data_IF_298588758421
#
_entry.id   IF_298588758421
#
_cell.length_a   1.000
_cell.length_b   1.000
_cell.length_c   1.000
_cell.angle_alpha   90.00
_cell.angle_beta   90.00
_cell.angle_gamma   90.00
#
_symmetry.space_group_name_H-M   'P 1'
#
loop_
_entity.id
_entity.type
_entity.pdbx_description
1 polymer ?
#
# COMPACT_ATOMS: atom_id res chain seq x y z
N UNK A 1 58.61 -50.06 26.90
CA UNK A 1 59.95 -50.27 26.84
C UNK A 1 60.26 -48.57 26.56
N UNK A 2 59.88 -47.49 27.61
CA UNK A 2 60.32 -46.15 27.73
C UNK A 2 61.55 -45.86 27.65
N UNK A 3 62.36 -45.29 26.49
CA UNK A 3 63.68 -44.62 26.68
C UNK A 3 63.27 -43.40 27.29
N UNK A 4 63.65 -43.09 28.09
CA UNK A 4 63.94 -41.42 28.41
C UNK A 4 65.09 -41.17 28.19
N UNK A 5 64.66 -40.25 27.32
CA UNK A 5 66.28 -39.67 26.54
C UNK A 5 66.03 -38.18 27.19
N UNK A 6 67.44 -38.01 28.01
CA UNK A 6 68.23 -37.35 28.71
C UNK A 6 68.64 -36.36 27.57
N UNK A 7 68.13 -35.18 27.51
CA UNK A 7 68.78 -33.90 27.16
C UNK A 7 69.74 -33.22 28.08
N UNK A 8 71.18 -33.45 28.09
CA UNK A 8 71.96 -33.54 29.01
C UNK A 8 72.19 -31.88 28.41
N UNK A 9 71.27 -30.70 28.87
CA UNK A 9 71.79 -29.09 28.51
C UNK A 9 73.93 -28.85 28.74
N UNK A 10 74.04 -28.79 27.91
CA UNK A 10 75.52 -28.43 27.93
C UNK A 10 75.06 -26.71 27.59
N UNK A 11 74.93 -26.28 28.98
CA UNK A 11 74.98 -24.52 29.25
C UNK A 11 75.52 -23.35 28.20
N UNK A 12 76.58 -24.00 28.18
CA UNK A 12 77.66 -23.10 27.70
C UNK A 12 78.21 -23.45 25.98
N UNK A 13 77.14 -22.68 24.93
CA UNK A 13 78.28 -22.80 23.77
C UNK A 13 79.54 -22.50 24.21
N UNK A 14 80.48 -23.07 23.30
CA UNK A 14 82.12 -22.53 23.45
C UNK A 14 82.17 -21.67 23.00
N UNK A 15 82.94 -20.13 23.45
CA UNK A 15 83.13 -19.17 22.96
C UNK A 15 83.50 -18.78 21.44
N UNK A 16 83.16 -18.36 20.55
CA UNK A 16 83.34 -17.90 18.99
C UNK A 16 84.73 -17.45 19.15
N UNK A 17 85.64 -18.89 18.95
CA UNK A 17 87.37 -18.17 18.25
C UNK A 17 86.85 -16.97 17.22
N UNK A 18 87.94 -16.18 17.21
CA UNK A 18 87.67 -15.19 16.09
C UNK A 18 88.58 -15.85 14.95
N UNK A 19 88.08 -15.92 13.39
CA UNK A 19 88.71 -16.11 12.56
C UNK A 19 89.95 -15.62 12.04
N UNK A 20 91.25 -15.78 11.81
CA UNK A 20 92.22 -15.55 12.06
C UNK A 20 92.28 -13.91 11.03
N UNK A 21 92.66 -13.24 11.43
CA UNK A 21 93.15 -11.90 10.49
C UNK A 21 93.99 -12.34 8.96
N UNK A 22 93.88 -12.05 7.74
CA UNK A 22 94.82 -12.92 7.00
C UNK A 22 96.18 -12.06 7.36
N UNK A 23 97.18 -12.64 7.42
CA UNK A 23 98.46 -12.58 7.38
C UNK A 23 99.10 -11.48 6.76
N UNK A 24 98.52 -11.63 5.35
CA UNK A 24 98.67 -10.26 4.03
C UNK A 24 97.93 -9.03 3.81
N UNK A 25 96.77 -8.80 4.78
CA UNK A 25 95.69 -7.32 4.34
C UNK A 25 96.59 -6.49 5.07
N UNK A 26 96.54 -5.38 3.75
CA UNK A 26 97.60 -4.04 4.14
C UNK A 26 96.55 -3.24 4.96
N UNK A 27 97.08 -2.29 5.70
CA UNK A 27 96.22 -1.14 6.60
C UNK A 27 95.03 -0.56 5.65
N UNK A 28 95.58 -0.26 4.49
CA UNK A 28 94.43 0.69 3.12
C UNK A 28 93.14 -0.49 2.97
N UNK A 29 93.71 -2.09 3.01
CA UNK A 29 92.13 -3.21 2.33
C UNK A 29 91.30 -3.08 3.33
N UNK A 30 92.29 -2.57 5.10
CA UNK A 30 91.22 -3.04 6.12
C UNK A 30 90.43 -1.58 6.52
N UNK A 31 91.25 -1.13 6.15
CA UNK A 31 90.50 0.61 6.22
C UNK A 31 89.00 0.41 5.09
N UNK A 32 89.16 0.14 3.92
CA UNK A 32 88.02 -0.05 3.15
C UNK A 32 87.26 -1.18 3.17
N UNK A 33 87.98 -2.27 3.80
CA UNK A 33 86.47 -3.34 4.74
C UNK A 33 85.97 -2.54 5.64
N UNK A 34 86.32 -1.60 6.42
CA UNK A 34 85.52 -1.37 7.43
C UNK A 34 84.37 -0.02 7.14
N UNK A 35 85.02 0.30 5.84
CA UNK A 35 83.98 1.70 5.46
C UNK A 35 83.02 0.71 4.73
N UNK A 36 83.18 -0.19 3.94
CA UNK A 36 82.21 -0.96 3.15
C UNK A 36 80.74 -1.77 3.90
N UNK A 37 81.90 -2.42 5.24
CA UNK A 37 80.97 -2.56 6.29
C UNK A 37 79.65 -1.73 6.88
N UNK A 38 80.51 -0.73 7.68
CA UNK A 38 79.91 1.06 8.24
C UNK A 38 78.54 1.30 7.05
N UNK A 39 78.73 1.46 5.53
CA UNK A 39 78.48 1.71 4.75
C UNK A 39 77.09 0.78 4.46
N UNK A 40 77.43 -0.98 4.82
CA UNK A 40 76.48 -1.73 4.60
C UNK A 40 75.14 -1.59 5.42
N UNK A 41 75.65 -1.43 6.94
CA UNK A 41 75.01 -1.55 7.91
C UNK A 41 73.89 -0.27 8.15
N UNK A 42 74.38 1.17 7.64
CA UNK A 42 73.74 2.41 7.59
C UNK A 42 72.61 2.39 6.41
N UNK A 43 72.77 1.38 5.27
CA UNK A 43 71.65 0.86 3.90
C UNK A 43 70.76 0.18 4.96
N UNK A 44 71.23 -0.58 5.25
CA UNK A 44 70.51 -1.95 6.34
C UNK A 44 69.25 -0.89 7.20
N UNK A 45 69.90 -0.11 8.08
CA UNK A 45 68.98 1.21 8.69
C UNK A 45 68.36 1.20 8.16
N UNK A 46 68.44 1.95 7.21
CA UNK A 46 67.57 3.08 6.36
C UNK A 46 66.65 1.70 5.50
N UNK A 47 66.68 0.69 5.59
CA UNK A 47 65.69 -0.32 5.15
C UNK A 47 65.08 -0.42 5.66
N UNK A 48 65.14 -0.77 7.35
CA UNK A 48 64.44 -1.44 8.31
C UNK A 48 63.62 -0.21 8.42
N UNK A 49 63.83 1.30 8.40
CA UNK A 49 63.20 2.19 8.55
C UNK A 49 61.62 2.54 7.86
N UNK A 50 62.54 2.23 6.60
CA UNK A 50 61.89 2.63 5.42
C UNK A 50 60.13 1.29 5.06
N UNK A 51 60.89 0.30 5.78
CA UNK A 51 60.03 -1.04 5.77
C UNK A 51 59.31 -0.45 7.22
N UNK A 52 59.35 -0.11 8.34
CA UNK A 52 58.83 0.23 9.30
C UNK A 52 57.69 1.43 8.97
N UNK A 53 58.19 2.17 8.44
CA UNK A 53 57.58 3.38 7.59
C UNK A 53 56.18 2.50 6.88
N UNK A 54 56.47 1.65 5.60
CA UNK A 54 55.61 1.00 4.92
C UNK A 54 54.27 0.40 5.88
N UNK A 55 54.80 -0.45 6.72
CA UNK A 55 54.00 -1.20 8.08
C UNK A 55 53.50 0.11 8.76
N UNK A 56 54.07 1.08 9.02
CA UNK A 56 52.62 2.26 9.65
C UNK A 56 51.76 2.67 8.41
N UNK A 57 52.34 2.89 7.53
CA UNK A 57 50.82 3.53 6.20
C UNK A 57 50.18 2.40 6.19
N UNK A 58 50.28 1.06 5.66
CA UNK A 58 49.41 -0.21 5.26
C UNK A 58 48.83 -0.57 6.62
N UNK A 59 48.87 -0.22 7.87
CA UNK A 59 48.17 -0.17 8.91
C UNK A 59 47.06 1.04 8.86
N UNK A 60 47.35 2.06 8.34
CA UNK A 60 46.37 3.19 8.37
C UNK A 60 45.54 2.97 7.36
N UNK A 61 46.12 2.52 5.83
CA UNK A 61 45.50 1.85 4.95
C UNK A 61 44.04 1.30 5.01
N UNK A 62 44.38 0.11 5.59
CA UNK A 62 43.59 -0.76 6.32
C UNK A 62 42.66 -0.35 7.22
N UNK A 63 43.19 0.47 8.34
CA UNK A 63 41.92 1.18 9.25
C UNK A 63 40.75 2.42 8.21
N UNK A 64 41.45 2.96 7.62
CA UNK A 64 40.66 4.09 6.59
C UNK A 64 39.72 2.72 5.52
N UNK A 65 39.94 2.23 4.94
CA UNK A 65 39.49 0.95 4.25
C UNK A 65 38.15 -0.07 5.45
N UNK A 66 38.57 -0.11 6.45
CA UNK A 66 38.00 -0.86 6.97
C UNK A 66 35.99 0.63 7.81
N UNK A 67 36.81 1.72 8.01
CA UNK A 67 35.90 2.67 8.49
C UNK A 67 35.35 2.98 7.17
N UNK A 68 35.50 2.99 5.88
CA UNK A 68 34.93 3.30 4.85
C UNK A 68 33.67 1.98 4.57
N UNK A 69 34.05 1.34 4.70
CA UNK A 69 33.16 -0.43 4.90
C UNK A 69 32.09 0.40 5.61
N UNK A 70 32.14 0.05 7.37
CA UNK A 70 31.29 0.74 8.20
C UNK A 70 30.88 1.67 7.68
N UNK A 71 31.05 2.81 7.12
CA UNK A 71 29.74 4.28 7.06
C UNK A 71 29.02 3.61 5.59
N UNK A 72 29.79 3.22 4.16
CA UNK A 72 28.81 2.05 3.21
C UNK A 72 27.38 1.10 4.25
N UNK A 73 27.65 0.33 4.85
CA UNK A 73 26.82 -0.25 5.77
C UNK A 73 25.93 0.48 6.84
N UNK A 74 26.43 1.70 7.44
CA UNK A 74 25.38 2.26 7.98
C UNK A 74 24.10 3.21 6.88
N UNK A 75 25.21 3.63 5.88
CA UNK A 75 24.10 4.15 4.64
C UNK A 75 23.04 3.37 3.81
N UNK A 76 23.86 2.10 3.94
CA UNK A 76 22.93 1.07 3.33
C UNK A 76 22.06 0.23 4.57
N UNK A 77 21.96 0.48 5.80
CA UNK A 77 21.02 -0.10 6.81
C UNK A 77 20.11 1.74 6.71
N UNK A 78 20.52 2.46 6.91
CA UNK A 78 19.47 3.62 6.61
C UNK A 78 18.75 3.94 5.72
N UNK A 79 19.20 3.45 4.47
CA UNK A 79 18.31 3.71 3.20
C UNK A 79 17.75 2.09 3.31
N UNK A 80 17.78 1.00 3.63
CA UNK A 80 17.07 0.28 3.75
C UNK A 80 15.49 0.29 5.40
N UNK A 81 15.86 0.74 5.85
CA UNK A 81 14.99 1.53 6.85
C UNK A 81 14.02 2.48 6.67
N UNK A 82 14.50 3.58 5.46
CA UNK A 82 13.60 4.40 4.69
C UNK A 82 12.76 3.64 3.79
N UNK A 83 13.27 2.76 3.01
CA UNK A 83 12.68 1.41 1.76
C UNK A 83 11.52 1.06 2.43
N UNK A 84 12.06 0.20 3.64
CA UNK A 84 11.00 -0.15 4.45
C UNK A 84 9.63 0.47 5.10
N UNK A 85 9.85 1.46 5.38
CA UNK A 85 8.89 2.26 5.65
C UNK A 85 8.07 3.03 5.02
N UNK A 86 8.73 3.22 3.60
CA UNK A 86 7.93 3.47 2.76
C UNK A 86 7.24 2.43 2.03
N UNK A 87 7.64 1.54 2.11
CA UNK A 87 7.07 -0.11 1.71
C UNK A 87 5.46 -0.40 2.37
N UNK A 88 5.86 -0.45 3.87
CA UNK A 88 4.83 0.09 4.75
C UNK A 88 3.72 1.06 4.67
N UNK A 89 4.25 2.24 4.62
CA UNK A 89 3.13 3.48 4.53
C UNK A 89 2.11 2.65 2.92
N UNK A 90 2.63 2.10 2.10
CA UNK A 90 2.11 1.90 0.55
C UNK A 90 1.74 1.01 0.90
N UNK A 91 1.54 -0.38 1.56
CA UNK A 91 0.58 -1.28 1.80
C UNK A 91 -0.58 -1.25 2.90
N UNK A 92 -0.23 0.00 3.73
CA UNK A 92 -1.42 0.25 4.30
C UNK A 92 -2.30 1.21 3.99
N UNK A 93 -1.75 2.39 2.56
CA UNK A 93 -2.53 2.73 1.57
C UNK A 93 -3.29 2.10 0.91
N UNK A 94 -3.10 0.76 0.48
CA UNK A 94 -3.20 -0.25 -0.42
C UNK A 94 -4.07 -0.74 0.34
N UNK A 95 -4.38 -1.50 1.52
CA UNK A 95 -4.85 -2.27 2.32
C UNK A 95 -6.64 -1.23 3.08
N UNK A 96 -6.14 0.24 3.15
CA UNK A 96 -7.40 1.32 3.47
C UNK A 96 -8.04 1.54 2.16
N UNK A 97 -7.34 1.22 0.64
CA UNK A 97 -8.22 1.40 -0.39
C UNK A 97 -8.99 0.18 -0.83
N UNK A 98 -8.67 -0.77 -0.53
CA UNK A 98 -9.07 -1.99 -0.59
C UNK A 98 -10.22 -2.44 0.16
N UNK A 99 -10.14 -2.19 1.66
CA UNK A 99 -11.32 -1.82 2.28
C UNK A 99 -12.24 -1.02 2.09
N UNK A 100 -12.17 0.27 1.75
CA UNK A 100 -12.68 0.94 0.80
C UNK A 100 -14.05 0.48 -0.07
N UNK A 101 -13.27 0.20 -0.92
CA UNK A 101 -13.66 -0.79 -2.41
C UNK A 101 -14.72 -1.90 -1.82
N UNK A 102 -14.12 -2.91 -1.00
CA UNK A 102 -15.13 -3.78 -0.43
C UNK A 102 -16.70 -3.14 0.29
N UNK A 103 -16.02 -2.25 1.18
CA UNK A 103 -17.58 -1.31 1.65
C UNK A 103 -18.39 -0.96 0.97
N UNK A 104 -17.84 -0.59 -0.14
CA UNK A 104 -18.77 0.15 -1.43
C UNK A 104 -19.25 -0.94 -1.81
N UNK A 105 -18.53 -1.62 -2.21
CA UNK A 105 -19.14 -3.15 -3.04
C UNK A 105 -20.09 -3.76 -2.23
N UNK A 106 -20.01 -3.92 -0.69
CA UNK A 106 -20.97 -4.30 0.11
C UNK A 106 -22.23 -3.52 0.08
N UNK A 107 -22.31 -2.31 0.08
CA UNK A 107 -23.38 -1.38 0.65
C UNK A 107 -24.00 -1.44 -0.90
N UNK A 108 -23.07 -1.36 -2.13
CA UNK A 108 -24.38 -1.84 -3.74
C UNK A 108 -24.47 -3.08 -3.38
N UNK A 109 -24.12 -3.97 -2.81
CA UNK A 109 -24.74 -5.61 -2.92
C UNK A 109 -26.10 -5.15 -2.23
N UNK A 110 -26.30 -4.67 -0.75
CA UNK A 110 -26.70 -4.54 0.21
C UNK A 110 -28.29 -3.56 -0.82
N UNK A 111 -28.27 -2.31 -1.05
CA UNK A 111 -28.78 -2.09 -1.80
C UNK A 111 -29.57 -2.14 -2.80
N UNK A 112 -29.21 -3.21 -4.04
CA UNK A 112 -29.36 -4.41 -4.68
C UNK A 112 -30.50 -5.28 -4.39
N UNK A 113 -29.86 -5.96 -3.01
CA UNK A 113 -30.89 -7.19 -2.49
C UNK A 113 -32.44 -6.68 -1.96
N UNK A 114 -31.85 -5.06 -1.73
CA UNK A 114 -33.53 -4.20 -0.95
C UNK A 114 -34.31 -3.89 -2.14
N UNK A 115 -33.94 -3.43 -3.01
CA UNK A 115 -34.74 -3.00 -4.01
C UNK A 115 -35.26 -4.14 -4.93
N UNK A 116 -34.52 -5.20 -5.06
CA UNK A 116 -35.29 -6.70 -4.96
C UNK A 116 -36.12 -7.32 -4.62
N UNK A 117 -36.05 -7.16 -3.02
CA UNK A 117 -36.42 -7.79 -2.32
C UNK A 117 -38.51 -6.82 -2.85
N UNK A 118 -38.15 -5.56 -2.63
CA UNK A 118 -39.09 -4.47 -2.46
C UNK A 118 -40.22 -5.10 -4.38
N UNK A 119 -39.14 -5.24 -4.89
CA UNK A 119 -39.67 -5.64 -6.48
C UNK A 119 -40.95 -6.90 -6.32
N UNK A 120 -40.04 -8.15 -5.58
CA UNK A 120 -40.34 -9.31 -5.54
C UNK A 120 -41.90 -8.89 -4.41
N UNK A 121 -41.91 -7.86 -3.41
CA UNK A 121 -42.97 -8.02 -2.60
C UNK A 121 -44.18 -6.84 -3.41
N UNK A 122 -43.87 -6.31 -4.51
CA UNK A 122 -44.73 -5.44 -5.03
C UNK A 122 -45.68 -6.65 -6.37
N UNK A 123 -44.40 -7.86 -6.70
CA UNK A 123 -45.29 -8.54 -7.59
C UNK A 123 -45.41 -9.26 -6.98
N UNK A 124 -45.54 -10.26 -5.65
CA UNK A 124 -46.57 -10.43 -5.07
C UNK A 124 -48.13 -9.72 -4.79
N UNK A 125 -47.90 -8.53 -4.51
CA UNK A 125 -49.37 -7.78 -4.24
C UNK A 125 -49.83 -7.77 -5.59
N UNK A 126 -49.23 -7.70 -6.41
CA UNK A 126 -49.93 -7.47 -7.72
C UNK A 126 -50.78 -8.67 -8.58
N UNK A 127 -50.31 -10.25 -7.98
CA UNK A 127 -50.18 -11.20 -8.17
C UNK A 127 -51.67 -11.77 -7.42
N UNK A 128 -51.65 -11.27 -5.99
CA UNK A 128 -52.69 -11.28 -5.14
C UNK A 128 -54.12 -10.46 -5.42
N UNK A 129 -53.89 -9.22 -5.97
CA UNK A 129 -54.71 -8.60 -6.65
C UNK A 129 -55.65 -9.47 -7.45
N UNK A 130 -54.82 -9.53 -8.36
CA UNK A 130 -55.29 -10.67 -9.86
C UNK A 130 -56.02 -11.44 -9.22
N UNK A 131 -55.62 -12.39 -8.41
CA UNK A 131 -56.05 -13.26 -8.20
C UNK A 131 -57.70 -13.13 -6.80
N UNK A 132 -57.60 -12.09 -6.42
CA UNK A 132 -59.05 -11.56 -5.51
C UNK A 132 -59.75 -10.91 -7.06
N UNK A 133 -59.51 -10.30 -7.65
CA UNK A 133 -60.02 -10.09 -9.21
C UNK A 133 -60.75 -10.93 -9.80
N UNK A 134 -59.91 -12.47 -10.14
CA UNK A 134 -60.02 -13.43 -10.84
C UNK A 134 -61.66 -14.15 -9.81
N UNK A 135 -61.29 -13.91 -8.26
CA UNK A 135 -62.73 -14.67 -7.82
C UNK A 135 -63.97 -14.15 -7.70
N UNK A 136 -63.65 -12.49 -7.67
CA UNK A 136 -65.35 -12.09 -8.01
C UNK A 136 -65.73 -11.71 -9.37
N UNK A 137 -65.03 -12.14 -10.13
CA UNK A 137 -65.32 -12.44 -11.71
C UNK A 137 -66.52 -13.33 -11.58
N UNK A 138 -65.36 -14.85 -11.45
CA UNK A 138 -66.13 -15.95 -10.74
C UNK A 138 -67.74 -15.93 -9.70
N UNK A 139 -67.10 -15.18 -9.23
CA UNK A 139 -68.74 -15.07 -7.85
C UNK A 139 -69.69 -13.95 -8.79
N UNK A 140 -69.36 -13.37 -9.64
CA UNK A 140 -70.47 -12.82 -10.21
C UNK A 140 -70.97 -13.21 -11.35
N UNK A 141 -70.15 -14.12 -11.94
CA UNK A 141 -70.77 -15.15 -13.39
C UNK A 141 -71.54 -16.51 -12.36
N UNK A 142 -71.33 -17.07 -11.07
CA UNK A 142 -71.92 -17.65 -10.36
C UNK A 142 -73.16 -17.29 -9.85
N UNK A 143 -72.73 -15.77 -9.54
CA UNK A 143 -74.81 -15.32 -9.02
C UNK A 143 -75.12 -14.66 -9.91
N UNK A 144 -74.67 -14.30 -11.66
CA UNK A 144 -75.67 -14.51 -12.43
C UNK A 144 -76.11 -16.10 -13.22
N UNK A 145 -75.51 -17.08 -12.86
CA UNK A 145 -76.06 -18.35 -13.70
C UNK A 145 -76.72 -18.56 -12.50
N UNK A 146 -77.02 -18.36 -11.28
CA UNK A 146 -78.07 -18.42 -10.58
C UNK A 146 -79.07 -17.73 -10.57
N UNK A 147 -79.05 -16.72 -11.15
CA UNK A 147 -80.43 -15.59 -11.34
C UNK A 147 -80.90 -16.10 -12.79
N UNK A 148 -80.36 -16.51 -13.81
CA UNK A 148 -80.86 -17.26 -15.57
C UNK A 148 -81.38 -18.75 -15.03
N UNK A 149 -81.01 -19.39 -13.67
CA UNK A 149 -81.60 -20.89 -13.32
C UNK A 149 -82.71 -20.67 -12.40
N UNK A 150 -82.79 -19.27 -11.75
CA UNK A 150 -83.79 -18.56 -11.24
C UNK A 150 -84.88 -18.57 -12.11
N UNK A 151 -84.63 -17.39 -12.62
CA UNK A 151 -85.57 -17.35 -14.25
C UNK A 151 -85.75 -18.50 -15.32
N UNK A 152 -84.74 -19.10 -15.23
CA UNK A 152 -85.34 -20.63 -16.28
C UNK A 152 -86.28 -21.26 -15.53
N UNK A 153 -86.69 -21.74 -13.69
CA UNK A 153 -87.60 -21.96 -13.03
C UNK A 153 -88.62 -21.43 -13.04
N UNK A 154 -88.79 -19.72 -13.20
CA UNK A 154 -89.64 -18.99 -13.25
C UNK A 154 -90.19 -19.54 -14.76
N UNK A 155 -89.70 -19.34 -16.22
CA UNK A 155 -90.57 -19.53 -16.99
C UNK A 155 -90.61 -21.47 -17.32
N UNK A 156 -90.64 -22.23 -16.19
CA UNK A 156 -90.96 -23.34 -16.36
C UNK A 156 -92.46 -23.59 -15.79
N UNK A 157 -92.94 -21.91 -15.40
CA UNK A 157 -94.38 -21.85 -14.38
C UNK A 157 -95.01 -20.75 -15.80
N UNK A 158 -94.36 -20.40 -16.82
CA UNK A 158 -94.87 -19.70 -17.46
C UNK A 158 -94.83 -20.48 -18.88
N UNK A 159 -95.38 -21.62 -18.91
CA UNK A 159 -95.97 -22.22 -19.95
C UNK A 159 -96.92 -22.09 -20.50
N UNK A 160 -97.83 -20.78 -20.28
CA UNK A 160 -99.28 -20.89 -20.84
C UNK A 160 -99.40 -19.54 -21.22
N UNK A 161 -98.98 -18.95 -22.74
CA UNK A 161 -99.66 -17.85 -23.83
C UNK A 161 -98.30 -16.86 -23.62
N UNK A 162 -98.22 -16.47 -24.88
CA UNK A 162 -98.51 -16.41 -25.95
C UNK A 162 -97.15 -15.28 -26.75
N UNK A 163 -97.51 -15.79 -28.06
CA UNK A 163 -97.15 -14.75 -29.61
C UNK A 163 -96.00 -13.05 -28.91
N UNK A 164 -95.19 -13.14 -30.06
CA UNK A 164 -95.08 -12.08 -30.53
C UNK A 164 -93.98 -10.79 -30.25
N UNK A 165 -93.28 -10.19 -30.60
CA UNK A 165 -93.14 -8.87 -31.76
C UNK A 165 -91.67 -9.06 -32.43
N UNK A 166 -91.56 -8.87 -33.71
CA UNK A 166 -90.80 -8.16 -34.61
C UNK A 166 -89.42 -7.08 -34.30
N UNK A 167 -88.33 -7.16 -34.72
CA UNK A 167 -87.87 -5.81 -34.73
C UNK A 167 -86.38 -5.69 -34.82
N UNK A 168 -85.68 -5.44 -35.68
CA UNK A 168 -84.64 -4.87 -36.39
C UNK A 168 -83.87 -4.09 -35.19
N UNK A 169 -82.16 -4.22 -36.27
CA UNK A 169 -81.33 -3.44 -37.01
C UNK A 169 -80.23 -3.27 -36.64
N UNK A 170 -79.26 -3.61 -37.48
CA UNK A 170 -77.77 -2.95 -38.20
C UNK A 170 -77.49 -2.04 -37.30
N UNK A 171 -76.81 -1.51 -37.10
CA UNK A 171 -75.55 -0.24 -37.11
C UNK A 171 -74.05 -0.77 -36.25
N UNK A 172 -72.61 -0.76 -36.90
CA UNK A 172 -71.70 0.04 -37.85
C UNK A 172 -71.74 1.16 -37.44
N UNK A 173 -70.29 1.27 -37.05
CA UNK A 173 -69.64 2.65 -36.17
C UNK A 173 -68.34 2.74 -36.28
N UNK A 174 -67.29 3.10 -37.29
CA UNK A 174 -66.22 3.07 -37.10
C UNK A 174 -65.89 4.92 -36.85
N UNK A 175 -64.65 5.15 -36.24
CA UNK A 175 -64.09 6.24 -36.38
C UNK A 175 -63.82 6.98 -35.34
N UNK A 176 -62.25 7.45 -35.40
CA UNK A 176 -61.76 8.49 -34.77
C UNK A 176 -61.38 8.76 -33.29
N UNK A 177 -60.31 8.59 -33.33
CA UNK A 177 -58.88 9.63 -32.70
C UNK A 177 -58.98 10.57 -32.16
N UNK A 178 -58.58 11.17 -30.98
CA UNK A 178 -58.29 11.87 -30.48
C UNK A 178 -56.83 12.27 -30.04
N UNK A 179 -55.75 12.46 -30.57
CA UNK A 179 -54.62 13.32 -29.79
C UNK A 179 -55.23 14.38 -28.82
N UNK A 180 -54.65 14.20 -27.93
CA UNK A 180 -54.25 15.81 -26.75
C UNK A 180 -53.97 15.01 -25.42
N UNK A 181 -52.43 15.21 -25.14
CA UNK A 181 -51.55 15.89 -24.50
C UNK A 181 -51.93 16.61 -23.51
N UNK A 182 -51.90 16.62 -22.38
CA UNK A 182 -50.80 17.53 -21.22
C UNK A 182 -50.47 16.59 -20.26
N UNK A 183 -49.48 16.25 -20.06
CA UNK A 183 -48.85 15.56 -18.42
C UNK A 183 -48.66 17.47 -18.20
N UNK A 184 -49.10 17.55 -16.27
CA UNK A 184 -48.86 18.43 -15.77
C UNK A 184 -47.78 18.26 -15.31
N UNK A 185 -46.50 17.60 -15.12
CA UNK A 185 -45.21 17.81 -13.96
C UNK A 185 -43.82 18.30 -15.00
N UNK A 186 -43.57 19.27 -15.39
CA UNK A 186 -43.00 19.45 -16.32
C UNK A 186 -41.78 21.51 -15.91
N UNK A 187 -42.54 21.33 -14.86
CA UNK A 187 -42.32 22.60 -14.10
C UNK A 187 -41.43 22.79 -12.49
N UNK A 188 -41.12 21.68 -12.09
CA UNK A 188 -39.87 22.11 -11.14
C UNK A 188 -38.81 22.11 -11.07
N UNK A 189 -38.14 21.72 -12.34
CA UNK A 189 -36.83 21.07 -12.75
C UNK A 189 -35.75 23.25 -13.25
N UNK A 190 -36.68 24.04 -13.15
CA UNK A 190 -36.06 25.43 -13.70
C UNK A 190 -35.71 26.40 -12.76
N UNK A 191 -35.62 26.28 -11.43
CA UNK A 191 -35.40 27.80 -10.35
C UNK A 191 -33.87 26.81 -9.56
N UNK A 192 -33.45 26.34 -10.26
CA UNK A 192 -31.91 25.97 -9.51
C UNK A 192 -30.71 26.32 -10.50
N UNK A 193 -30.77 27.33 -11.10
CA UNK A 193 -30.48 28.95 -10.67
C UNK A 193 -29.02 28.98 -9.67
N UNK A 194 -27.99 29.16 -10.38
CA UNK A 194 -27.04 30.16 -10.66
C UNK A 194 -26.30 30.34 -8.99
N UNK A 195 -25.96 29.37 -8.81
CA UNK A 195 -25.12 29.75 -7.14
C UNK A 195 -23.39 28.91 -7.68
N UNK A 196 -23.25 28.58 -8.80
CA UNK A 196 -21.74 28.05 -9.46
C UNK A 196 -21.36 28.75 -10.23
N UNK A 197 -21.57 29.50 -10.92
CA UNK A 197 -20.78 30.52 -11.77
C UNK A 197 -19.96 31.81 -11.09
N UNK A 198 -19.96 32.21 -9.85
CA UNK A 198 -19.24 33.92 -9.49
C UNK A 198 -18.29 33.58 -8.43
N UNK A 199 -17.94 32.30 -8.26
CA UNK A 199 -16.31 31.94 -7.14
C UNK A 199 -15.23 31.80 -7.95
N UNK A 200 -15.08 33.09 -8.11
CA UNK A 200 -13.39 33.26 -8.14
C UNK A 200 -12.24 32.98 -8.80
N UNK A 201 -11.90 33.68 -10.03
CA UNK A 201 -10.65 33.59 -10.63
C UNK A 201 -9.81 34.22 -9.52
N UNK A 202 -8.15 33.98 -9.78
CA UNK A 202 -7.53 35.62 -9.79
C UNK A 202 -6.78 35.62 -7.96
N UNK A 203 -5.13 34.93 -8.70
CA UNK A 203 -4.21 34.89 -7.42
C UNK A 203 -2.92 34.07 -7.86
N UNK A 204 -2.38 34.64 -8.88
CA UNK A 204 -1.38 34.86 -8.29
C UNK A 204 -0.48 35.64 -7.99
N UNK A 205 0.66 36.03 -7.31
CA UNK A 205 1.35 36.89 -6.77
C UNK A 205 2.65 35.76 -6.16
N UNK A 206 3.85 36.38 -7.11
CA UNK A 206 4.87 36.00 -6.36
C UNK A 206 5.45 36.97 -5.28
N UNK A 207 5.79 36.42 -4.19
CA UNK A 207 7.09 37.23 -3.94
C UNK A 207 7.57 36.87 -2.35
N UNK A 208 8.44 36.39 -2.11
CA UNK A 208 9.67 36.50 -0.76
C UNK A 208 9.48 37.15 0.33
N UNK A 209 9.48 37.05 1.40
CA UNK A 209 10.38 37.41 2.41
C UNK A 209 10.29 36.88 3.23
N UNK A 210 11.32 36.45 4.46
CA UNK A 210 12.30 35.53 5.08
C UNK A 210 12.34 36.26 6.12
N UNK A 211 11.27 35.89 7.46
CA UNK A 211 11.47 36.27 8.92
C UNK A 211 11.17 34.90 9.75
N UNK A 212 12.39 34.42 9.90
CA UNK A 212 12.76 34.13 11.44
C UNK A 212 11.77 33.96 12.43
N UNK A 213 11.88 32.07 12.46
CA UNK A 213 11.63 31.74 14.31
C UNK A 213 12.65 30.56 14.46
N UNK A 214 13.84 30.99 15.04
CA UNK A 214 14.61 30.34 15.69
C UNK A 214 13.98 30.93 16.77
N UNK A 215 13.38 30.21 17.68
CA UNK A 215 13.23 30.06 19.27
C UNK A 215 12.21 29.29 19.95
N UNK A 216 13.00 28.06 20.31
CA UNK A 216 12.86 27.14 21.71
C UNK A 216 13.93 26.25 22.05
N UNK A 217 14.05 27.85 23.10
CA UNK A 217 15.47 27.02 24.23
C UNK A 217 15.00 25.89 24.50
N UNK A 218 15.32 24.46 24.84
CA UNK A 218 15.36 23.64 25.39
C UNK A 218 16.56 23.31 26.35
N UNK A 219 16.64 23.91 27.43
CA UNK A 219 17.69 23.62 28.21
C UNK A 219 17.68 22.85 28.85
N UNK A 220 18.60 21.95 28.94
CA UNK A 220 19.41 20.72 29.01
C UNK A 220 20.20 20.59 30.40
N UNK A 221 20.00 20.64 31.32
CA UNK A 221 21.39 20.88 32.95
C UNK A 221 22.63 20.37 32.30
N UNK A 222 23.27 21.43 32.56
CA UNK A 222 24.67 20.59 32.81
C UNK A 222 24.58 20.04 34.19
N UNK A 223 24.87 18.74 34.51
CA UNK A 223 25.00 18.36 36.03
C UNK A 223 26.44 17.88 35.46
N UNK A 224 27.31 18.94 36.38
CA UNK A 224 29.05 18.80 36.85
C UNK A 224 28.68 17.75 38.20
N UNK A 225 28.93 16.55 38.25
CA UNK A 225 29.95 16.27 39.85
C UNK A 225 30.63 14.99 39.45
N UNK A 226 31.45 14.84 40.00
CA UNK A 226 32.35 14.03 40.40
C UNK A 226 33.48 13.73 40.25
N UNK A 227 34.97 13.75 40.06
CA UNK A 227 35.27 14.37 41.05
C UNK A 227 35.79 12.33 41.75
N UNK A 228 36.23 11.85 41.76
CA UNK A 228 36.88 10.43 42.51
C UNK A 228 38.20 10.53 42.08
N UNK A 229 38.73 10.57 43.25
CA UNK A 229 40.43 10.17 43.58
C UNK A 229 40.73 9.28 43.61
#
# INVERSE_FOLDING_TARGET
MSSTIEYRVSMMPEPYEPAPMPEDIRPEDLEAFYDKRDAMEKAREDAVEAHEAWKAQKQKEEKRQALELEQREKKLGQERKVAEAKARKEREDREATEKKRQEEAEAKAEAAAVEQRRLEEEARALEERRAMEKKKLEGEAKAKALVEASKATEAEKEKEKVDGNEGSKVGSGSDRDDEREKDPKGKALKKLVKQRKDRKGKGKVTDSEAVDVSRKLGKRKSWGRREGL
#
